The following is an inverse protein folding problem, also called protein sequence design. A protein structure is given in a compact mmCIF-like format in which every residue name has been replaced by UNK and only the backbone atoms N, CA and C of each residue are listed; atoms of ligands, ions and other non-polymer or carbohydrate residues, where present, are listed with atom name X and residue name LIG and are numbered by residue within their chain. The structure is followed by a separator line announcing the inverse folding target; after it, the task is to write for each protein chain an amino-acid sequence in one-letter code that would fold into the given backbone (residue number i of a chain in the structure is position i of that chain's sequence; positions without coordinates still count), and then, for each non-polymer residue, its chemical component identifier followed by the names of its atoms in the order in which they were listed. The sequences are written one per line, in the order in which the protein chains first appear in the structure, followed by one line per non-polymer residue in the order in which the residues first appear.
data_IF_233196846454
#
_entry.id   IF_233196846454
#
_cell.length_a   1.000
_cell.length_b   1.000
_cell.length_c   1.000
_cell.angle_alpha   90.00
_cell.angle_beta   90.00
_cell.angle_gamma   90.00
#
_symmetry.space_group_name_H-M   'P 1'
#
loop_
_entity.id
_entity.type
_entity.pdbx_description
1 polymer ?
#
# COMPACT_ATOMS: atom_id res chain seq x y z
N UNK A 1 -17.53 1.33 14.77
CA UNK A 1 -17.14 1.64 14.27
C UNK A 1 -16.38 0.66 13.05
N UNK A 2 -16.45 -0.31 12.76
CA UNK A 2 -15.81 -1.65 11.71
C UNK A 2 -17.33 -1.82 11.31
N UNK A 3 -18.35 -2.32 11.90
CA UNK A 3 -19.66 -2.23 11.16
C UNK A 3 -20.13 -0.88 10.13
N UNK A 4 -20.13 -0.33 10.96
CA UNK A 4 -20.06 1.16 10.09
C UNK A 4 -19.11 1.74 9.17
N UNK A 5 -18.81 1.11 8.79
CA UNK A 5 -17.52 1.09 7.51
C UNK A 5 -18.17 0.22 6.51
N UNK A 6 -18.19 -0.96 7.12
CA UNK A 6 -19.05 -1.87 5.90
C UNK A 6 -20.06 -1.87 5.53
N UNK A 7 -21.37 -0.82 6.83
CA UNK A 7 -22.24 -0.34 5.87
C UNK A 7 -22.24 0.85 5.21
N UNK A 8 -21.25 1.59 5.77
CA UNK A 8 -20.50 2.25 3.99
C UNK A 8 -20.50 1.69 3.11
N UNK A 9 -19.40 0.92 2.71
CA UNK A 9 -19.15 0.17 2.13
C UNK A 9 -20.15 -0.16 0.97
N UNK A 10 -21.03 -1.09 1.59
CA UNK A 10 -22.31 -1.68 1.08
C UNK A 10 -23.18 -0.85 0.73
N UNK A 11 -23.47 0.21 1.19
CA UNK A 11 -24.50 1.39 0.70
C UNK A 11 -23.65 2.00 -0.58
N UNK A 12 -22.44 2.47 -0.72
CA UNK A 12 -21.89 2.85 -1.90
C UNK A 12 -21.53 2.35 -3.07
N UNK A 13 -21.35 1.24 -2.41
CA UNK A 13 -21.34 -0.35 -3.69
C UNK A 13 -19.66 0.29 -4.37
N UNK A 14 -18.47 1.13 -3.89
CA UNK A 14 -17.67 1.49 -4.69
C UNK A 14 -17.01 0.49 -5.73
N UNK A 15 -16.63 0.93 -7.14
CA UNK A 15 -15.90 0.45 -7.70
C UNK A 15 -14.30 0.37 -7.30
N UNK A 16 -13.42 -0.33 -7.34
CA UNK A 16 -12.05 -0.30 -7.09
C UNK A 16 -11.28 -1.20 -8.19
N UNK A 17 -10.57 -0.30 -9.02
CA UNK A 17 -9.37 -0.33 -9.73
C UNK A 17 -8.26 -1.08 -9.00
N UNK A 18 -7.73 -2.36 -9.45
CA UNK A 18 -6.91 -3.34 -9.08
C UNK A 18 -5.61 -3.74 -10.21
N UNK A 19 -4.65 -2.90 -9.87
CA UNK A 19 -3.01 -3.94 -10.19
C UNK A 19 -3.07 -4.26 -9.65
N UNK A 20 -2.60 -5.60 -9.24
CA UNK A 20 -2.37 -6.54 -8.29
C UNK A 20 -1.72 -7.98 -8.63
N UNK A 21 -1.26 -9.26 -7.81
CA UNK A 21 -0.54 -9.88 -7.90
C UNK A 21 -1.45 -11.24 -8.60
N UNK A 22 -0.67 -12.21 -9.90
CA UNK A 22 -1.52 -13.00 -9.94
C UNK A 22 -2.10 -14.47 -9.18
N UNK A 23 -1.08 -14.56 -7.86
CA UNK A 23 -1.07 -15.30 -7.04
C UNK A 23 -2.41 -15.24 -6.63
N UNK A 24 -2.68 -13.71 -6.04
CA UNK A 24 -4.33 -13.61 -5.29
C UNK A 24 -5.30 -12.70 -5.78
N UNK A 25 -5.30 -13.13 -7.18
CA UNK A 25 -5.79 -11.78 -8.09
C UNK A 25 -7.39 -11.84 -7.69
N UNK A 26 -7.63 -13.61 -7.50
CA UNK A 26 -9.20 -14.11 -7.03
C UNK A 26 -9.28 -13.51 -5.65
N UNK A 27 -8.80 -13.82 -4.91
CA UNK A 27 -8.84 -13.37 -3.74
C UNK A 27 -9.13 -12.12 -2.87
N UNK A 28 -8.14 -11.00 -3.90
CA UNK A 28 -8.49 -9.69 -3.62
C UNK A 28 -9.82 -9.66 -4.63
N UNK A 29 -10.58 -9.58 -5.66
CA UNK A 29 -11.80 -9.66 -6.21
C UNK A 29 -12.85 -10.07 -5.10
N UNK A 30 -12.74 -11.23 -4.64
CA UNK A 30 -13.66 -11.75 -3.63
C UNK A 30 -13.48 -11.26 -2.30
N UNK A 31 -12.59 -11.10 -1.65
CA UNK A 31 -13.03 -10.22 -0.62
C UNK A 31 -13.30 -8.54 -0.74
N UNK A 32 -13.10 -7.92 -1.95
CA UNK A 32 -14.16 -6.59 -2.31
C UNK A 32 -15.53 -6.77 -2.69
N UNK A 33 -15.61 -8.29 -2.88
CA UNK A 33 -17.27 -8.24 -3.26
C UNK A 33 -17.79 -8.70 -1.96
N UNK A 34 -17.03 -9.38 -1.22
CA UNK A 34 -17.90 -9.66 0.15
C UNK A 34 -17.85 -8.86 0.92
N UNK A 35 -17.03 -7.64 0.88
CA UNK A 35 -17.16 -6.69 1.19
C UNK A 35 -18.40 -5.09 0.97
N UNK A 36 -19.15 -5.77 -0.43
CA UNK A 36 -19.83 -5.00 -0.97
C UNK A 36 -19.32 -3.79 -2.34
N UNK A 37 -18.12 -4.20 -2.67
CA UNK A 37 -17.65 -3.07 -3.65
C UNK A 37 -17.72 -3.85 -4.69
N UNK A 38 -17.22 -3.44 -6.24
CA UNK A 38 -16.97 -3.91 -7.09
C UNK A 38 -15.90 -3.87 -7.62
N UNK A 39 -14.63 -4.66 -7.85
CA UNK A 39 -13.46 -5.18 -8.31
C UNK A 39 -13.56 -4.95 -9.69
N UNK A 40 -12.03 -4.43 -10.19
CA UNK A 40 -11.68 -3.84 -11.62
C UNK A 40 -10.51 -4.12 -11.84
N UNK A 41 -9.95 -5.43 -12.17
CA UNK A 41 -8.70 -6.19 -12.71
C UNK A 41 -8.52 -5.66 -13.72
N UNK A 42 -7.36 -4.44 -14.05
CA UNK A 42 -6.35 -4.17 -15.11
C UNK A 42 -5.53 -3.23 -15.23
N UNK A 43 -4.02 -3.85 -15.83
CA UNK A 43 -2.52 -3.20 -15.53
C UNK A 43 -2.15 -3.36 -16.81
N UNK A 44 -3.13 -3.02 -17.92
CA UNK A 44 -2.46 -2.32 -19.59
C UNK A 44 -2.42 -0.98 -19.84
N UNK A 45 -1.11 -0.69 -20.03
CA UNK A 45 -0.72 1.20 -20.01
C UNK A 45 -1.88 1.72 -20.58
N UNK A 46 -2.59 1.21 -21.98
CA UNK A 46 -3.68 1.50 -22.43
C UNK A 46 -4.90 2.11 -21.89
N UNK A 47 -5.29 1.30 -21.07
CA UNK A 47 -6.53 1.20 -20.60
C UNK A 47 -6.74 1.45 -19.04
N UNK A 48 -6.05 1.65 -18.33
CA UNK A 48 -5.63 1.81 -16.68
C UNK A 48 -6.54 3.26 -16.79
N UNK A 49 -5.90 4.42 -17.18
CA UNK A 49 -6.65 5.59 -17.39
C UNK A 49 -7.96 5.79 -17.53
N UNK A 50 -8.34 5.19 -18.28
CA UNK A 50 -9.73 5.28 -18.12
C UNK A 50 -10.74 4.32 -17.10
N UNK A 51 -9.84 2.79 -16.66
CA UNK A 51 -10.84 2.37 -15.63
C UNK A 51 -10.55 3.12 -14.36
N UNK A 52 -9.19 3.77 -14.13
CA UNK A 52 -9.22 4.32 -13.05
C UNK A 52 -10.07 5.68 -12.84
N UNK A 53 -10.66 6.28 -14.02
CA UNK A 53 -11.52 7.43 -14.06
C UNK A 53 -12.84 6.97 -13.11
N UNK A 54 -13.43 5.96 -13.70
CA UNK A 54 -14.73 5.35 -13.54
C UNK A 54 -14.42 4.38 -12.34
N UNK A 55 -13.43 4.35 -11.36
CA UNK A 55 -13.36 4.14 -9.67
C UNK A 55 -13.38 4.75 -9.16
N UNK A 56 -13.59 4.54 -7.78
CA UNK A 56 -13.52 5.24 -6.63
C UNK A 56 -12.19 5.32 -5.81
N UNK A 57 -11.23 4.47 -6.17
CA UNK A 57 -10.37 3.73 -5.62
C UNK A 57 -9.39 3.00 -6.37
N UNK A 58 -7.76 3.10 -6.26
CA UNK A 58 -6.65 2.36 -6.37
C UNK A 58 -5.84 1.42 -5.65
N UNK A 59 -6.08 -0.06 -5.89
CA UNK A 59 -5.01 -0.69 -5.42
C UNK A 59 -3.93 -0.83 -6.03
N UNK A 60 -2.42 -0.71 -5.31
CA UNK A 60 -1.51 -1.11 -6.56
C UNK A 60 -0.46 -1.98 -5.74
N UNK A 61 -0.46 -3.22 -6.30
CA UNK A 61 0.74 -4.49 -5.71
C UNK A 61 1.40 -4.98 -6.36
N UNK A 62 2.79 -5.09 -5.96
CA UNK A 62 4.06 -4.75 -6.64
C UNK A 62 4.47 -6.63 -6.62
N UNK A 63 3.15 -7.44 -6.18
CA UNK A 63 3.53 -9.21 -5.98
C UNK A 63 4.29 -9.58 -7.56
N UNK A 64 3.84 -9.66 -8.84
CA UNK A 64 3.93 -10.13 -10.14
C UNK A 64 4.64 -9.28 -10.53
N UNK A 65 5.59 -8.22 -10.67
CA UNK A 65 5.94 -7.27 -11.37
C UNK A 65 6.17 -7.59 -12.83
N UNK A 66 6.23 -6.70 -13.48
CA UNK A 66 6.97 -6.88 -15.36
C UNK A 66 6.70 -5.22 -15.57
N UNK A 67 7.36 -5.03 -16.86
CA UNK A 67 7.99 -4.08 -17.22
C UNK A 67 6.59 -2.52 -17.41
N UNK A 68 5.46 -3.87 -18.43
CA UNK A 68 4.18 -3.15 -19.20
C UNK A 68 3.56 -2.48 -17.57
N UNK A 69 3.26 -3.32 -16.84
CA UNK A 69 2.28 -2.97 -15.58
C UNK A 69 3.02 -1.98 -14.53
N UNK A 70 4.20 -1.26 -14.77
CA UNK A 70 4.97 -0.85 -14.20
C UNK A 70 4.50 0.69 -14.97
N UNK A 71 4.45 0.68 -15.99
CA UNK A 71 4.02 1.43 -16.72
C UNK A 71 2.18 2.15 -16.58
N UNK A 72 1.38 0.77 -16.25
CA UNK A 72 0.13 1.03 -16.03
C UNK A 72 0.10 1.71 -14.54
N UNK A 73 0.86 0.94 -13.61
CA UNK A 73 0.93 1.41 -12.19
C UNK A 73 0.57 3.48 -12.12
N UNK A 74 1.84 4.09 -12.83
CA UNK A 74 2.03 5.11 -13.01
C UNK A 74 1.33 5.84 -13.27
N UNK A 75 0.71 5.27 -15.02
CA UNK A 75 -0.97 5.97 -15.07
C UNK A 75 -1.77 5.72 -14.17
N UNK A 76 -2.21 5.22 -14.09
CA UNK A 76 -3.09 4.45 -13.16
C UNK A 76 -3.01 5.64 -11.89
N UNK A 77 -1.93 5.71 -11.27
CA UNK A 77 -1.66 6.75 -9.90
C UNK A 77 -1.49 8.08 -10.34
N UNK A 78 -1.14 8.24 -11.39
CA UNK A 78 -1.13 9.80 -11.28
C UNK A 78 -2.38 10.11 -12.18
N UNK A 79 -3.68 9.34 -12.77
CA UNK A 79 -4.82 9.69 -12.94
C UNK A 79 -5.81 9.38 -11.42
N UNK A 80 -5.21 8.29 -10.58
CA UNK A 80 -6.20 8.63 -9.02
C UNK A 80 -5.98 10.17 -8.62
N UNK A 81 -4.67 10.29 -8.46
CA UNK A 81 -4.10 11.59 -8.02
C UNK A 81 -4.79 13.09 -8.42
N UNK A 82 -4.78 13.23 -9.92
CA UNK A 82 -5.62 13.99 -10.36
C UNK A 82 -7.07 13.97 -9.90
N UNK A 83 -7.68 12.85 -9.88
CA UNK A 83 -8.89 12.23 -9.46
C UNK A 83 -9.36 13.34 -7.95
N UNK A 84 -8.62 12.77 -7.11
CA UNK A 84 -8.58 13.00 -5.64
C UNK A 84 -8.49 11.88 -4.90
N UNK A 85 -8.86 10.47 -5.89
CA UNK A 85 -9.47 9.24 -5.80
C UNK A 85 -7.99 8.35 -4.64
N UNK A 86 -8.15 7.59 -3.40
CA UNK A 86 -7.70 7.17 -2.49
C UNK A 86 -6.74 6.14 -3.58
N UNK A 87 -5.58 6.01 -2.98
CA UNK A 87 -4.51 5.32 -3.98
C UNK A 87 -3.94 4.70 -2.33
N UNK A 88 -3.85 2.60 -2.51
CA UNK A 88 -3.09 1.79 -1.76
C UNK A 88 -1.70 1.23 -2.15
N UNK A 89 -0.86 1.22 -1.58
CA UNK A 89 0.68 0.67 -2.19
C UNK A 89 0.96 -0.30 -0.75
N UNK A 90 0.82 -1.76 -1.92
CA UNK A 90 1.17 -2.90 -0.81
C UNK A 90 2.66 -2.96 -1.64
N UNK A 91 4.14 -2.97 -1.72
CA UNK A 91 5.43 -3.21 -2.04
C UNK A 91 5.55 -4.16 -1.96
N UNK A 92 4.81 -5.23 -2.17
CA UNK A 92 5.50 -6.85 -2.08
C UNK A 92 6.77 -6.99 -2.83
N UNK A 93 7.76 -7.48 -1.42
CA UNK A 93 9.26 -7.87 -1.95
C UNK A 93 10.12 -6.63 -2.23
N UNK A 94 9.69 -5.68 -1.82
CA UNK A 94 10.36 -4.31 -1.84
C UNK A 94 11.80 -4.37 -0.71
N UNK A 95 13.33 -4.88 -0.81
CA UNK A 95 14.53 -5.18 -0.71
C UNK A 95 14.80 -6.33 -0.73
N UNK A 96 14.12 -7.26 -1.76
CA UNK A 96 14.09 -8.56 -1.79
C UNK A 96 14.86 -8.74 -3.35
N UNK A 97 14.84 -7.77 -4.17
CA UNK A 97 15.52 -7.66 -5.24
C UNK A 97 15.75 -6.11 -5.69
N UNK A 98 16.60 -5.87 -6.39
CA UNK A 98 16.59 -4.47 -7.28
C UNK A 98 15.82 -3.92 -8.07
N UNK A 99 14.92 -4.60 -8.67
CA UNK A 99 13.89 -4.65 -9.71
C UNK A 99 12.91 -4.08 -8.83
N UNK A 100 12.48 -4.94 -7.83
CA UNK A 100 11.57 -4.42 -7.10
C UNK A 100 11.41 -3.07 -6.31
N UNK A 101 13.14 -2.88 -5.80
CA UNK A 101 13.24 -2.29 -4.72
C UNK A 101 13.01 -0.85 -5.33
N UNK A 102 13.92 -0.39 -6.95
CA UNK A 102 13.78 0.28 -7.62
C UNK A 102 12.20 0.93 -8.18
N UNK A 103 11.51 0.27 -8.67
CA UNK A 103 9.83 0.30 -8.51
C UNK A 103 9.26 1.03 -7.76
N UNK A 104 9.23 0.31 -6.60
CA UNK A 104 8.53 0.59 -5.19
C UNK A 104 8.99 1.98 -4.60
N UNK A 105 10.75 2.44 -5.14
CA UNK A 105 11.32 3.95 -5.14
C UNK A 105 10.11 4.91 -6.06
N UNK A 106 10.49 4.94 -6.68
CA UNK A 106 10.05 5.16 -8.40
C UNK A 106 8.22 5.68 -7.58
N UNK A 107 7.53 4.83 -7.72
CA UNK A 107 5.92 5.04 -7.18
C UNK A 107 5.80 6.05 -6.42
N UNK A 108 6.17 5.61 -4.82
CA UNK A 108 6.03 6.74 -4.04
C UNK A 108 7.10 7.73 -4.14
N UNK A 109 7.84 8.09 -5.42
CA UNK A 109 8.22 8.99 -5.16
C UNK A 109 7.25 10.20 -6.61
N UNK A 110 6.91 9.41 -7.29
CA UNK A 110 5.81 9.82 -8.33
C UNK A 110 4.07 9.90 -7.81
N UNK A 111 4.08 9.22 -7.03
CA UNK A 111 2.68 9.56 -6.80
C UNK A 111 2.01 9.46 -5.97
N UNK A 112 1.23 10.20 -4.71
CA UNK A 112 0.58 10.44 -3.82
C UNK A 112 0.04 9.59 -3.05
N UNK A 113 0.34 8.31 -2.14
CA UNK A 113 -0.40 7.64 -1.37
C UNK A 113 -1.05 7.80 -0.21
N UNK A 114 -2.39 7.45 -0.15
CA UNK A 114 -3.33 7.40 0.91
C UNK A 114 -2.87 6.44 1.74
N UNK A 115 -2.64 5.16 1.59
CA UNK A 115 -2.59 4.11 2.39
C UNK A 115 -1.03 3.23 1.78
N UNK A 116 0.13 2.89 2.68
CA UNK A 116 0.86 2.12 2.26
C UNK A 116 0.94 1.16 3.66
N UNK A 117 1.02 0.13 2.86
CA UNK A 117 0.92 -1.49 3.69
C UNK A 117 2.14 -2.45 3.24
N UNK A 118 2.95 -2.66 3.96
CA UNK A 118 3.87 -4.11 3.95
C UNK A 118 4.41 -4.30 4.88
N UNK A 119 4.99 -5.30 5.76
CA UNK A 119 5.73 -6.06 6.47
C UNK A 119 7.45 -5.02 6.60
N UNK A 120 7.65 -4.67 7.60
CA UNK A 120 8.30 -4.39 8.57
C UNK A 120 9.81 -4.13 7.74
N UNK A 121 10.12 -4.89 6.86
CA UNK A 121 11.59 -4.64 5.91
C UNK A 121 11.14 -4.29 4.81
N UNK A 122 9.76 -4.01 3.75
CA UNK A 122 9.60 -3.88 2.55
C UNK A 122 8.91 -1.82 3.22
N UNK A 123 8.69 -1.50 4.24
CA UNK A 123 8.38 -0.03 4.53
C UNK A 123 9.85 0.15 5.11
N UNK A 124 10.90 -0.05 5.69
CA UNK A 124 12.10 0.04 5.86
C UNK A 124 12.61 0.21 4.37
N UNK A 125 12.73 -0.30 3.53
CA UNK A 125 12.86 -0.08 2.13
C UNK A 125 12.71 0.94 1.53
N UNK A 126 11.40 1.59 1.61
CA UNK A 126 10.53 2.49 1.05
C UNK A 126 11.43 4.02 2.21
N UNK A 127 11.30 3.92 3.28
CA UNK A 127 11.56 4.96 3.93
C UNK A 127 13.20 5.21 3.97
N UNK A 128 14.00 4.79 3.50
CA UNK A 128 15.74 4.70 3.92
C UNK A 128 16.24 4.49 2.32
N UNK A 129 15.64 3.60 1.28
CA UNK A 129 15.93 2.99 0.13
C UNK A 129 16.92 1.83 -0.04
N UNK A 130 17.79 1.60 -0.80
CA UNK A 130 18.68 -0.22 -0.88
C UNK A 130 19.83 0.42 -0.48
N UNK A 131 20.45 1.28 0.16
CA UNK A 131 21.52 1.51 0.83
C UNK A 131 22.08 1.55 2.59
N UNK A 132 20.58 1.80 3.08
CA UNK A 132 20.93 1.72 4.70
C UNK A 132 20.40 0.89 5.24
N UNK A 133 20.53 -0.62 5.63
CA UNK A 133 21.34 -1.63 5.78
C UNK A 133 22.14 -1.42 6.38
N UNK A 134 22.71 -0.48 6.56
CA UNK A 134 24.01 -0.91 7.27
C UNK A 134 24.37 0.64 7.85
N UNK A 135 23.53 0.70 9.42
CA UNK A 135 23.76 1.15 10.69
C UNK A 135 22.69 2.48 11.33
N UNK A 136 21.33 1.93 10.69
CA UNK A 136 20.24 2.22 11.66
C UNK A 136 19.05 0.97 11.89
N UNK A 137 19.86 0.93 13.82
CA UNK A 137 19.10 0.41 14.11
C UNK A 137 18.93 -1.15 14.23
N UNK A 138 20.15 -2.10 14.47
CA UNK A 138 20.16 -3.95 13.90
C UNK A 138 18.80 -4.62 14.38
N UNK A 139 18.14 -3.39 15.74
CA UNK A 139 16.82 -3.96 16.29
C UNK A 139 15.89 -4.14 16.06
N UNK A 140 15.58 -3.24 14.35
CA UNK A 140 14.32 -3.17 13.74
C UNK A 140 14.36 -4.22 12.49
N UNK A 141 15.46 -4.91 12.03
CA UNK A 141 15.08 -6.31 11.37
C UNK A 141 14.22 -7.34 11.87
N UNK A 142 13.76 -7.13 13.22
CA UNK A 142 12.73 -8.33 13.34
C UNK A 142 11.32 -8.00 13.32
N UNK A 143 10.74 -8.79 13.12
CA UNK A 143 8.88 -8.80 12.87
C UNK A 143 8.79 -7.75 14.51
N UNK A 144 7.62 -7.20 14.06
CA UNK A 144 7.46 -6.31 15.44
C UNK A 144 6.90 -7.14 16.49
N UNK A 145 6.93 -7.28 17.81
CA UNK A 145 7.04 -7.75 18.66
C UNK A 145 6.85 -6.61 20.17
N UNK A 146 6.20 -6.96 21.13
CA UNK A 146 6.57 -6.66 22.42
C UNK A 146 7.56 -5.50 22.82
N UNK A 147 9.41 -6.29 22.50
CA UNK A 147 10.12 -5.35 22.74
C UNK A 147 10.06 -4.18 21.88
N UNK A 148 9.91 -4.74 20.64
CA UNK A 148 10.11 -3.21 19.89
C UNK A 148 8.95 -2.50 19.27
N UNK A 149 8.10 -2.81 20.25
CA UNK A 149 6.86 -1.67 19.60
C UNK A 149 6.86 -0.65 19.52
N UNK A 150 7.37 0.16 20.48
CA UNK A 150 7.72 2.31 20.94
C UNK A 150 8.67 2.23 20.29
N UNK A 151 9.84 1.39 19.54
CA UNK A 151 10.71 1.23 18.44
C UNK A 151 9.77 1.53 16.86
N UNK A 152 9.23 0.45 16.48
CA UNK A 152 8.37 0.81 15.44
C UNK A 152 7.30 1.58 15.47
N UNK A 153 6.29 1.67 16.28
CA UNK A 153 5.54 3.42 16.73
C UNK A 153 6.27 4.11 15.80
N UNK A 154 7.50 4.66 17.03
CA UNK A 154 8.20 6.13 16.30
C UNK A 154 8.45 5.91 15.02
N UNK A 155 8.73 5.43 14.46
CA UNK A 155 9.48 4.73 13.13
C UNK A 155 8.13 5.28 11.95
N UNK A 156 7.22 4.28 12.07
CA UNK A 156 5.78 4.37 11.31
C UNK A 156 5.41 5.79 11.73
N UNK A 157 5.16 6.92 12.65
CA UNK A 157 4.61 7.76 12.70
C UNK A 157 5.46 8.76 12.35
N UNK A 158 6.98 8.77 12.11
CA UNK A 158 7.71 9.51 11.38
C UNK A 158 7.52 9.16 9.77
N UNK A 159 7.39 8.02 8.88
CA UNK A 159 7.60 7.39 7.79
C UNK A 159 5.94 8.31 7.20
N UNK A 160 4.86 7.88 7.93
CA UNK A 160 3.47 8.29 7.83
C UNK A 160 3.74 9.85 7.19
N UNK A 161 4.18 10.49 8.83
CA UNK A 161 4.05 12.37 8.40
C UNK A 161 5.08 12.28 7.52
N UNK A 162 6.10 11.84 7.05
CA UNK A 162 7.03 12.43 6.05
C UNK A 162 6.43 11.83 4.60
N UNK A 163 5.38 11.13 4.48
CA UNK A 163 4.83 10.67 3.06
C UNK A 163 3.34 11.18 3.45
N UNK A 164 2.27 11.63 4.20
CA UNK A 164 1.22 12.23 4.52
C UNK A 164 0.12 11.02 4.29
N UNK A 165 0.50 9.61 4.88
CA UNK A 165 0.47 8.19 4.59
C UNK A 165 -0.03 7.90 5.84
N UNK A 166 -1.64 7.02 5.42
CA UNK A 166 -1.58 5.97 6.70
C UNK A 166 -0.58 4.73 5.97
N UNK A 167 0.21 4.62 7.48
CA UNK A 167 1.57 3.73 7.61
C UNK A 167 0.61 2.09 7.90
N UNK A 168 0.51 1.01 7.47
CA UNK A 168 0.54 0.11 8.42
C UNK A 168 1.51 -1.21 8.23
N UNK A 169 2.23 -1.43 9.09
CA UNK A 169 3.64 -2.75 9.11
C UNK A 169 2.36 -3.82 10.08
N UNK A 170 2.64 -5.05 8.48
CA UNK A 170 1.95 -6.59 9.24
C UNK A 170 2.86 -7.21 10.18
N UNK A 171 2.22 -7.62 10.39
CA UNK A 171 3.19 -9.04 11.58
C UNK A 171 2.65 -9.99 11.99
N UNK A 172 2.68 -10.29 13.48
CA UNK A 172 2.65 -11.03 14.52
C UNK A 172 1.58 -9.43 15.32
N UNK A 173 1.65 -8.53 15.22
CA UNK A 173 1.69 -7.12 15.55
C UNK A 173 1.47 -6.21 14.43
N UNK A 174 0.00 -5.68 14.27
CA UNK A 174 -0.03 -4.56 13.09
C UNK A 174 0.23 -2.94 13.34
N UNK A 175 1.36 -2.74 13.73
CA UNK A 175 0.99 -0.79 13.99
C UNK A 175 0.37 0.06 12.97
N UNK A 176 -0.47 0.36 12.92
CA UNK A 176 -1.21 1.34 12.10
C UNK A 176 -1.13 3.02 12.55
N UNK A 177 -0.31 4.01 11.91
CA UNK A 177 -0.03 5.34 12.43
C UNK A 177 -0.62 5.75 10.93
N UNK A 178 -1.17 6.70 11.27
CA UNK A 178 -2.32 8.07 10.28
C UNK A 178 -1.28 9.89 11.21
N UNK A 179 -1.47 10.49 9.90
CA UNK A 179 -0.94 11.67 9.94
C UNK A 179 -0.83 12.82 11.34
N UNK A 180 -2.08 12.50 11.49
CA UNK A 180 -2.88 12.76 12.41
C UNK A 180 -3.12 12.64 14.16
N UNK A 181 -2.99 11.22 14.31
CA UNK A 181 -3.15 10.63 15.35
C UNK A 181 -2.62 9.61 15.96
N UNK A 182 -2.35 8.95 17.15
CA UNK A 182 -1.79 8.04 17.67
C UNK A 182 -2.18 6.57 16.81
N UNK A 183 -0.88 5.82 17.04
CA UNK A 183 -0.92 4.76 16.37
C UNK A 183 -1.43 4.05 17.43
N UNK A 184 -2.53 2.84 16.72
CA UNK A 184 -3.15 2.03 17.30
C UNK A 184 -2.57 0.36 17.23
N UNK A 185 -2.74 -0.20 18.16
CA UNK A 185 -2.53 -1.68 18.24
C UNK A 185 -3.69 -2.51 18.13
N UNK A 186 -4.17 -2.95 16.77
CA UNK A 186 -5.03 -3.83 16.76
C UNK A 186 -4.44 -5.51 17.16
N UNK A 187 -5.69 -5.53 17.96
CA UNK A 187 -5.47 -7.27 19.00
C UNK A 187 -5.56 -8.47 17.37
#
# INVERSE_FOLDING_TARGET
MLKECLDQVRKKAPVVHNITNYVTVNDVANVILACGGSPIMSDEPEDVADITSICGGLNINLGTLHKTSIEGMLKAGHRSNELGHPVLLDPVGAGASRFRTETALKLIKEIKFSVIRGNVSEIKTLAYGSGSTKGVDADLTEAVNERNLQQSISFIKGFAKKKEAIVIITGAIDPVSYTHLRAHETP
#
